data_IF_053724080768
#
_entry.id   IF_053724080768
#
_cell.length_a   1.000
_cell.length_b   1.000
_cell.length_c   1.000
_cell.angle_alpha   90.00
_cell.angle_beta   90.00
_cell.angle_gamma   90.00
#
_symmetry.space_group_name_H-M   'P 1'
#
loop_
_entity.id
_entity.type
_entity.pdbx_description
1 polymer ?
#
# COMPACT_ATOMS: atom_id res chain seq x y z
N UNK A 1 -0.07 -31.94 -52.38
CA UNK A 1 1.34 -31.63 -51.69
C UNK A 1 1.32 -30.24 -52.54
N UNK A 2 1.41 -29.47 -51.35
CA UNK A 2 2.47 -28.39 -52.26
C UNK A 2 2.69 -26.92 -50.36
N UNK A 3 3.33 -27.27 -49.50
CA UNK A 3 4.76 -26.86 -49.39
C UNK A 3 4.71 -25.34 -48.30
N UNK A 4 5.10 -25.90 -47.43
CA UNK A 4 5.13 -25.32 -45.53
C UNK A 4 5.79 -23.90 -46.39
N UNK A 5 5.27 -23.03 -46.00
CA UNK A 5 5.83 -21.37 -45.79
C UNK A 5 6.32 -20.79 -44.25
N UNK A 6 7.38 -20.66 -44.97
CA UNK A 6 8.39 -20.52 -43.52
C UNK A 6 8.01 -19.73 -42.21
N UNK A 7 8.17 -19.94 -40.81
CA UNK A 7 8.29 -19.13 -39.56
C UNK A 7 9.12 -17.94 -39.90
N UNK A 8 8.47 -16.79 -39.74
CA UNK A 8 9.47 -15.25 -39.71
C UNK A 8 9.74 -15.49 -38.31
N UNK A 9 10.49 -15.46 -37.93
CA UNK A 9 11.88 -15.60 -36.85
C UNK A 9 12.41 -14.48 -36.73
N UNK A 10 12.34 -13.01 -35.49
CA UNK A 10 13.13 -12.00 -36.33
C UNK A 10 13.97 -12.64 -35.33
N UNK A 11 15.59 -11.60 -35.05
CA UNK A 11 16.53 -11.98 -34.36
C UNK A 11 16.65 -11.14 -33.88
N UNK A 12 17.38 -11.37 -32.89
CA UNK A 12 18.38 -11.12 -31.52
C UNK A 12 18.39 -9.59 -31.69
N UNK A 13 18.23 -8.52 -31.23
CA UNK A 13 19.09 -7.37 -30.69
C UNK A 13 20.30 -7.09 -30.19
N UNK A 14 21.10 -7.46 -30.76
CA UNK A 14 22.79 -7.05 -29.90
C UNK A 14 22.57 -6.07 -28.88
N UNK A 15 22.49 -6.00 -27.57
CA UNK A 15 23.20 -5.49 -26.59
C UNK A 15 24.24 -4.22 -27.12
N UNK A 16 23.66 -2.91 -26.87
CA UNK A 16 24.05 -1.68 -26.73
C UNK A 16 24.03 -0.72 -25.31
N UNK A 17 25.02 -1.13 -24.55
CA UNK A 17 24.75 -0.78 -22.86
C UNK A 17 25.67 0.61 -23.14
N UNK A 18 25.03 1.34 -22.49
CA UNK A 18 25.19 2.78 -22.46
C UNK A 18 25.71 3.11 -21.16
N UNK A 19 27.28 3.27 -21.21
CA UNK A 19 27.99 4.20 -20.65
C UNK A 19 27.71 4.24 -18.68
N UNK A 20 28.77 3.39 -18.29
CA UNK A 20 28.94 3.12 -16.61
C UNK A 20 28.99 4.51 -16.39
N UNK A 21 28.60 5.46 -15.81
CA UNK A 21 28.94 6.73 -15.10
C UNK A 21 30.01 6.16 -13.50
N UNK A 22 31.50 6.73 -13.51
CA UNK A 22 32.42 6.04 -12.66
C UNK A 22 31.29 7.59 -10.90
N UNK A 23 31.98 6.52 -10.03
CA UNK A 23 31.57 6.86 -8.94
C UNK A 23 32.05 8.44 -8.60
N UNK A 24 31.16 9.32 -7.81
CA UNK A 24 31.30 10.58 -7.11
C UNK A 24 32.27 10.23 -5.95
N UNK A 25 32.99 11.18 -6.11
CA UNK A 25 34.41 10.34 -4.78
C UNK A 25 33.53 10.78 -3.27
N UNK A 26 33.75 9.85 -2.76
CA UNK A 26 33.15 10.04 -0.95
C UNK A 26 33.73 11.75 -0.40
N UNK A 27 33.43 12.31 0.64
CA UNK A 27 33.64 12.93 1.25
C UNK A 27 35.00 12.76 2.51
N UNK A 28 36.28 12.96 2.67
CA UNK A 28 36.81 12.35 3.53
C UNK A 28 36.92 12.47 4.81
N UNK A 29 36.58 11.68 5.56
CA UNK A 29 36.09 11.94 7.18
C UNK A 29 37.24 12.67 8.34
N UNK A 30 37.38 13.63 8.68
CA UNK A 30 38.53 14.20 9.07
C UNK A 30 38.82 13.51 10.52
N UNK A 31 39.46 12.75 11.18
CA UNK A 31 39.21 12.45 12.74
C UNK A 31 39.61 13.14 13.56
N UNK A 32 40.07 14.37 13.41
CA UNK A 32 40.74 14.98 14.65
C UNK A 32 40.33 16.48 14.78
N UNK A 33 38.64 16.12 15.10
CA UNK A 33 37.60 17.28 15.63
C UNK A 33 37.73 16.85 17.26
N UNK A 34 37.79 17.01 18.13
CA UNK A 34 37.84 17.09 19.42
C UNK A 34 36.54 17.24 19.81
N UNK A 35 35.62 16.31 20.61
CA UNK A 35 33.74 16.65 20.84
C UNK A 35 34.27 16.95 22.36
N UNK A 36 33.36 18.26 22.20
CA UNK A 36 33.48 19.43 23.21
C UNK A 36 32.23 18.46 24.63
N UNK A 37 33.17 17.97 25.71
CA UNK A 37 32.25 17.16 26.39
C UNK A 37 31.06 18.09 26.92
N UNK A 38 30.06 17.76 26.63
CA UNK A 38 28.57 18.26 27.62
C UNK A 38 28.64 17.65 28.83
N UNK A 39 28.03 18.17 29.82
CA UNK A 39 28.00 17.97 31.62
C UNK A 39 26.61 16.55 31.03
N UNK A 40 26.82 15.71 32.11
CA UNK A 40 25.55 14.69 31.83
C UNK A 40 24.48 15.63 32.99
N UNK A 41 23.31 15.05 32.39
CA UNK A 41 22.20 15.59 33.15
C UNK A 41 22.04 14.64 34.62
N UNK A 42 21.52 15.47 35.46
CA UNK A 42 21.16 14.63 36.80
C UNK A 42 19.78 13.38 36.34
N UNK A 43 20.57 12.86 36.97
CA UNK A 43 19.66 11.34 37.73
C UNK A 43 19.00 11.56 38.81
N UNK A 44 17.40 12.10 38.48
CA UNK A 44 15.83 12.12 38.77
C UNK A 44 14.94 12.27 38.44
N UNK A 45 14.70 10.92 38.67
CA UNK A 45 13.52 10.10 38.07
C UNK A 45 12.57 10.41 39.73
N UNK A 46 11.52 11.65 39.48
CA UNK A 46 10.44 11.41 40.90
C UNK A 46 9.75 9.83 40.38
N UNK A 47 9.18 9.21 41.50
CA UNK A 47 8.31 8.50 41.86
C UNK A 47 6.75 9.17 40.98
N UNK A 48 6.47 8.22 40.02
CA UNK A 48 4.75 8.49 39.74
C UNK A 48 4.06 8.28 40.59
N UNK A 49 3.58 9.52 41.37
CA UNK A 49 2.58 9.54 42.05
C UNK A 49 1.55 9.81 40.79
N UNK A 50 0.57 9.16 40.65
CA UNK A 50 -1.13 9.18 39.62
C UNK A 50 -1.78 10.26 40.38
N UNK A 51 -1.51 11.47 39.75
CA UNK A 51 -2.65 12.28 39.61
C UNK A 51 -2.09 14.14 39.46
N UNK A 52 -1.78 14.09 38.15
CA UNK A 52 -2.45 15.36 37.79
C UNK A 52 -3.67 15.49 36.71
N UNK A 53 -5.13 16.03 37.26
CA UNK A 53 -6.13 16.21 37.20
C UNK A 53 -5.93 18.08 36.54
N UNK A 54 -5.44 17.89 34.94
CA UNK A 54 -5.05 19.05 34.51
C UNK A 54 -6.28 19.41 33.03
N UNK A 55 -7.52 19.75 33.38
CA UNK A 55 -8.29 20.47 32.79
C UNK A 55 -8.42 21.01 31.18
N UNK A 56 -6.58 21.68 30.95
CA UNK A 56 -6.99 22.52 29.68
C UNK A 56 -5.37 22.18 28.67
N UNK A 57 -5.41 20.16 28.97
CA UNK A 57 -4.31 19.90 27.85
C UNK A 57 -5.29 19.30 26.77
N UNK A 58 -6.52 19.81 26.67
CA UNK A 58 -6.88 19.34 25.25
C UNK A 58 -8.33 19.79 24.99
N UNK A 59 -7.55 21.29 24.11
CA UNK A 59 -8.27 21.79 23.03
C UNK A 59 -7.02 22.81 21.97
N UNK A 60 -6.86 21.57 20.96
CA UNK A 60 -6.54 21.57 19.91
C UNK A 60 -6.34 20.39 19.18
N UNK A 61 -6.80 19.40 19.23
CA UNK A 61 -6.62 18.18 18.36
C UNK A 61 -8.64 18.33 17.72
N UNK A 62 -8.02 18.92 16.40
CA UNK A 62 -8.83 18.69 15.14
C UNK A 62 -10.02 17.09 15.43
N UNK A 63 -10.64 16.70 15.90
CA UNK A 63 -11.28 15.84 16.03
C UNK A 63 -12.07 15.24 14.63
N UNK A 64 -11.33 15.14 13.27
CA UNK A 64 -11.80 14.52 11.77
C UNK A 64 -10.81 13.15 11.89
N UNK A 65 -11.57 12.00 12.56
CA UNK A 65 -11.65 10.94 12.29
C UNK A 65 -10.36 10.32 13.06
N UNK A 66 -10.63 9.93 14.33
CA UNK A 66 -9.97 9.44 15.25
C UNK A 66 -10.65 8.85 16.30
N UNK A 67 -11.61 7.68 15.79
CA UNK A 67 -12.22 6.78 16.36
C UNK A 67 -11.58 6.58 17.61
N UNK A 68 -12.66 6.49 18.76
CA UNK A 68 -11.92 5.59 19.70
C UNK A 68 -11.15 4.25 19.90
N UNK A 69 -10.77 3.35 18.64
CA UNK A 69 -11.15 2.42 18.52
C UNK A 69 -9.47 2.03 18.59
N UNK A 70 -8.67 0.65 18.34
CA UNK A 70 -7.59 0.41 17.86
C UNK A 70 -7.47 0.85 16.23
N UNK A 71 -5.93 1.38 16.38
CA UNK A 71 -5.38 1.81 15.23
C UNK A 71 -5.62 0.79 14.33
N UNK A 72 -5.19 0.95 12.74
CA UNK A 72 -5.52 0.29 11.76
C UNK A 72 -5.27 -0.98 11.53
N UNK A 73 -3.85 -0.36 11.74
CA UNK A 73 -2.48 -1.72 12.17
C UNK A 73 -2.29 -2.75 13.28
N UNK A 74 -3.43 -2.31 14.47
CA UNK A 74 -2.93 -3.11 15.41
C UNK A 74 -3.72 -4.41 15.66
N UNK A 75 -4.28 -4.77 14.72
CA UNK A 75 -4.75 -6.65 14.92
C UNK A 75 -3.05 -7.14 14.33
N UNK A 76 -2.70 -6.66 13.06
CA UNK A 76 -1.19 -7.10 12.54
C UNK A 76 0.28 -6.95 13.82
N UNK A 77 -0.18 -6.21 14.68
CA UNK A 77 0.89 -5.94 15.77
C UNK A 77 0.45 -6.88 16.82
N UNK A 78 -0.64 -7.01 17.50
CA UNK A 78 -0.92 -8.08 18.53
C UNK A 78 -0.23 -9.64 17.36
N UNK A 79 -0.50 -9.95 16.54
CA UNK A 79 0.44 -11.28 16.02
C UNK A 79 2.11 -11.12 16.22
N UNK A 80 2.35 -10.10 15.71
CA UNK A 80 3.83 -9.74 15.88
C UNK A 80 4.16 -10.02 17.85
N UNK A 81 3.66 -9.23 18.60
CA UNK A 81 3.68 -9.90 19.83
C UNK A 81 3.40 -11.24 20.42
N UNK A 82 2.47 -11.48 19.98
CA UNK A 82 1.54 -13.01 19.80
C UNK A 82 3.02 -13.93 19.67
N UNK A 83 3.90 -14.07 18.62
CA UNK A 83 5.06 -14.49 18.12
C UNK A 83 6.14 -14.40 18.49
N UNK A 84 6.58 -12.89 19.03
CA UNK A 84 7.64 -13.09 20.22
C UNK A 84 7.18 -13.60 21.39
N UNK A 85 6.34 -13.52 22.25
CA UNK A 85 6.06 -14.40 23.15
C UNK A 85 6.19 -15.77 23.31
N UNK A 86 5.75 -16.17 22.06
CA UNK A 86 5.51 -18.05 22.22
C UNK A 86 7.25 -18.60 21.65
N UNK A 87 7.75 -17.64 20.75
CA UNK A 87 9.18 -17.91 20.07
C UNK A 87 10.75 -17.44 21.08
N UNK A 88 10.42 -16.20 21.96
CA UNK A 88 11.59 -16.29 22.92
C UNK A 88 11.35 -16.15 23.76
N UNK A 89 12.43 -16.65 24.82
CA UNK A 89 12.78 -16.85 26.24
C UNK A 89 13.38 -15.63 26.83
N UNK A 90 13.80 -15.35 27.70
CA UNK A 90 14.28 -14.09 28.54
C UNK A 90 15.95 -14.46 28.09
N UNK A 91 16.60 -15.50 27.96
CA UNK A 91 17.56 -16.09 27.73
C UNK A 91 18.13 -16.66 26.19
N UNK A 92 17.24 -16.34 25.28
CA UNK A 92 17.60 -17.09 24.09
C UNK A 92 16.37 -15.88 23.20
N UNK A 93 17.20 -15.11 22.63
CA UNK A 93 16.37 -14.05 21.42
C UNK A 93 16.40 -14.50 20.13
N UNK A 94 17.33 -15.53 19.59
CA UNK A 94 17.47 -16.12 18.58
C UNK A 94 16.13 -16.65 17.51
N UNK A 95 15.13 -17.10 18.60
CA UNK A 95 13.13 -17.36 18.12
C UNK A 95 12.50 -15.88 17.42
N UNK A 96 13.12 -14.80 17.19
CA UNK A 96 12.29 -13.66 17.06
C UNK A 96 12.69 -13.47 15.65
N UNK A 97 13.69 -14.51 15.09
CA UNK A 97 13.81 -14.59 13.56
C UNK A 97 12.42 -15.26 12.96
N UNK A 98 12.09 -16.41 13.62
CA UNK A 98 11.00 -16.90 13.22
C UNK A 98 9.54 -16.01 13.01
N UNK A 99 9.26 -14.64 13.48
CA UNK A 99 7.97 -14.32 13.17
C UNK A 99 8.93 -12.74 12.51
N UNK A 100 9.26 -13.18 11.47
CA UNK A 100 9.77 -12.46 10.36
C UNK A 100 8.67 -12.28 9.16
N UNK A 101 7.53 -13.29 9.00
CA UNK A 101 6.82 -13.03 8.45
C UNK A 101 5.55 -12.35 8.67
N UNK A 102 5.44 -12.51 10.10
CA UNK A 102 4.48 -11.78 10.06
C UNK A 102 4.69 -10.20 11.08
N UNK A 103 5.77 -10.16 10.98
CA UNK A 103 7.04 -8.99 11.15
C UNK A 103 6.32 -7.73 9.62
N UNK A 104 6.74 -8.55 8.88
CA UNK A 104 6.52 -8.18 7.15
C UNK A 104 4.97 -7.93 6.76
N UNK A 105 3.79 -8.59 7.67
CA UNK A 105 2.46 -7.81 7.08
C UNK A 105 2.12 -7.09 8.28
N UNK A 106 2.60 -6.51 9.19
CA UNK A 106 2.93 -5.58 10.53
C UNK A 106 3.11 -4.00 9.18
N UNK A 107 4.35 -4.09 8.78
CA UNK A 107 5.36 -3.07 7.95
C UNK A 107 4.24 -3.15 6.43
N UNK A 108 3.57 -4.12 6.33
CA UNK A 108 2.59 -4.00 4.70
C UNK A 108 1.37 -3.47 5.11
N UNK A 109 0.95 -3.65 5.91
CA UNK A 109 -0.32 -2.73 6.67
C UNK A 109 0.22 -1.32 6.26
N UNK A 110 1.10 -1.11 7.32
CA UNK A 110 2.08 0.37 7.40
C UNK A 110 2.34 1.44 6.07
N UNK A 111 2.49 0.67 5.10
CA UNK A 111 3.26 1.33 4.30
C UNK A 111 3.07 0.89 2.82
N UNK A 112 1.88 0.09 2.58
CA UNK A 112 1.19 -0.67 1.51
C UNK A 112 2.40 -0.67 0.66
N UNK A 113 3.59 -1.01 0.58
CA UNK A 113 4.57 -1.17 -0.52
C UNK A 113 4.23 -2.17 -1.60
N UNK A 114 3.95 -3.56 -0.80
CA UNK A 114 3.56 -4.65 -1.72
C UNK A 114 2.42 -4.50 -2.35
N UNK A 115 1.21 -3.64 -1.77
CA UNK A 115 0.57 -3.68 -2.61
C UNK A 115 -0.24 -1.93 -3.41
N UNK A 116 1.13 -1.29 -3.33
CA UNK A 116 1.35 -0.12 -4.50
C UNK A 116 1.96 -1.14 -5.51
N UNK A 117 3.32 -1.76 -5.18
CA UNK A 117 3.52 -2.41 -6.41
C UNK A 117 2.97 -3.23 -7.51
N UNK A 118 1.78 -3.89 -6.24
CA UNK A 118 0.94 -5.20 -7.45
C UNK A 118 -0.44 -3.99 -7.92
N UNK A 119 -0.43 -3.72 -7.43
CA UNK A 119 -1.34 -2.01 -7.96
C UNK A 119 -1.09 -1.49 -9.33
N UNK A 120 0.61 -0.75 -9.50
CA UNK A 120 1.27 -0.45 -10.82
C UNK A 120 1.05 -1.43 -11.54
N UNK A 121 1.58 -3.02 -11.20
CA UNK A 121 2.06 -3.72 -12.07
C UNK A 121 0.51 -3.91 -12.73
N UNK A 122 -0.89 -4.58 -12.12
CA UNK A 122 -2.24 -4.67 -13.15
C UNK A 122 -2.51 -3.21 -13.79
N UNK A 123 -2.30 -1.96 -13.50
CA UNK A 123 -2.87 -0.97 -13.90
C UNK A 123 -1.49 -0.53 -15.45
N UNK A 124 -0.79 -1.02 -15.29
CA UNK A 124 0.14 -1.29 -16.45
C UNK A 124 -0.16 -2.22 -17.41
N UNK A 125 -0.40 -3.54 -16.71
CA UNK A 125 -1.16 -4.60 -17.89
C UNK A 125 -2.54 -4.25 -18.43
N UNK A 126 -3.48 -3.59 -17.60
CA UNK A 126 -4.43 -3.11 -18.01
C UNK A 126 -4.31 -1.46 -19.18
N UNK A 127 -3.66 -1.09 -19.12
CA UNK A 127 -3.27 0.26 -19.98
C UNK A 127 -2.90 -0.40 -21.08
N UNK A 128 -2.31 -1.63 -21.11
CA UNK A 128 -1.08 -2.75 -22.54
C UNK A 128 -2.68 -3.21 -23.11
N UNK A 129 -3.39 -3.85 -22.46
CA UNK A 129 -4.62 -4.68 -22.65
C UNK A 129 -5.40 -3.50 -23.13
N UNK A 130 -5.65 -2.68 -22.65
CA UNK A 130 -6.52 -1.34 -23.32
C UNK A 130 -6.14 -0.58 -24.86
N UNK A 131 -4.98 -0.34 -25.19
CA UNK A 131 -4.21 -0.18 -26.12
C UNK A 131 -4.16 -0.89 -27.26
N UNK A 132 -4.40 -2.65 -27.16
CA UNK A 132 -4.71 -3.31 -27.68
C UNK A 132 -6.16 -3.86 -28.43
N UNK A 133 -6.98 -2.91 -27.07
CA UNK A 133 -8.69 -3.54 -27.61
C UNK A 133 -8.78 -2.67 -28.71
N UNK A 134 -9.71 -3.56 -30.19
CA UNK A 134 -10.15 -3.19 -30.90
C UNK A 134 -11.14 -1.87 -31.06
N UNK A 135 -11.38 -0.98 -31.94
CA UNK A 135 -12.70 -0.14 -31.87
C UNK A 135 -13.81 -0.66 -32.13
N UNK A 136 -14.13 -1.87 -32.42
CA UNK A 136 -15.13 -2.84 -32.31
C UNK A 136 -15.19 -3.51 -31.17
N UNK A 137 -14.73 -3.97 -30.01
CA UNK A 137 -14.18 -4.71 -28.90
C UNK A 137 -15.11 -3.35 -27.39
N UNK A 138 -15.35 -2.13 -28.24
CA UNK A 138 -15.94 -1.22 -27.26
C UNK A 138 -16.76 -1.60 -26.34
N UNK A 139 -17.19 -1.75 -25.12
CA UNK A 139 -18.64 -1.93 -24.48
C UNK A 139 -19.64 -1.31 -24.88
N UNK A 140 -20.25 -1.74 -25.56
CA UNK A 140 -21.70 -1.18 -26.36
C UNK A 140 -22.62 -0.30 -25.16
N UNK A 141 -23.32 0.71 -25.36
CA UNK A 141 -23.54 1.82 -24.94
C UNK A 141 -25.01 1.18 -24.25
N UNK A 142 -25.71 -0.15 -24.81
CA UNK A 142 -26.44 -1.05 -23.69
C UNK A 142 -25.85 -1.56 -22.89
N UNK A 143 -24.27 -1.61 -22.48
CA UNK A 143 -23.52 -2.38 -21.54
C UNK A 143 -23.18 -1.32 -20.22
N UNK A 144 -23.05 -0.13 -20.87
CA UNK A 144 -22.89 1.39 -20.34
C UNK A 144 -23.84 1.39 -19.33
N UNK A 145 -25.31 1.45 -19.95
CA UNK A 145 -26.70 1.79 -19.51
C UNK A 145 -26.70 0.68 -18.39
N UNK A 146 -26.55 -0.32 -18.49
CA UNK A 146 -26.69 -1.59 -17.44
C UNK A 146 -25.86 -1.63 -16.44
N UNK A 147 -24.78 -0.55 -16.51
CA UNK A 147 -24.13 -0.50 -14.84
C UNK A 147 -24.66 0.79 -14.18
N UNK A 148 -25.82 0.99 -15.37
CA UNK A 148 -26.60 2.68 -13.97
C UNK A 148 -25.98 3.85 -13.92
N UNK A 149 -24.51 3.90 -15.21
CA UNK A 149 -24.22 5.00 -14.84
C UNK A 149 -24.51 5.92 -15.99
N UNK A 150 -25.39 5.28 -17.17
CA UNK A 150 -26.19 6.53 -18.23
C UNK A 150 -27.89 6.26 -17.69
N UNK A 151 -28.60 7.17 -18.29
CA UNK A 151 -30.17 7.12 -17.86
C UNK A 151 -30.63 6.66 -19.05
N UNK A 152 -31.16 5.52 -18.39
CA UNK A 152 -31.86 4.64 -19.36
C UNK A 152 -33.26 4.26 -19.04
N UNK A 153 -34.09 3.72 -19.26
CA UNK A 153 -35.40 3.01 -19.36
C UNK A 153 -35.34 1.30 -18.51
N UNK A 154 -36.36 1.51 -17.88
CA UNK A 154 -36.36 0.22 -16.70
C UNK A 154 -36.02 -1.21 -17.16
N UNK A 155 -37.28 -1.33 -18.96
CA UNK A 155 -36.68 -2.16 -19.55
C UNK A 155 -35.39 -2.56 -19.92
N UNK A 156 -34.49 -1.76 -20.43
CA UNK A 156 -33.42 -1.95 -20.59
C UNK A 156 -31.98 -2.67 -19.66
N UNK A 157 -32.50 -1.95 -18.17
CA UNK A 157 -32.20 -2.55 -17.45
C UNK A 157 -32.34 -3.69 -16.87
N UNK A 158 -33.17 -4.58 -17.05
CA UNK A 158 -33.99 -5.51 -16.88
C UNK A 158 -34.26 -5.71 -15.37
N UNK A 159 -34.98 -4.39 -14.74
CA UNK A 159 -35.81 -4.03 -13.30
C UNK A 159 -37.03 -3.82 -13.16
N UNK A 160 -37.78 -4.52 -12.60
CA UNK A 160 -39.11 -4.00 -12.19
C UNK A 160 -39.15 -2.84 -11.07
N UNK A 161 -40.17 -2.08 -12.15
CA UNK A 161 -40.54 -0.63 -11.04
C UNK A 161 -41.28 -1.15 -9.64
N UNK A 162 -40.50 -1.19 -8.65
CA UNK A 162 -40.90 -1.42 -7.19
C UNK A 162 -42.03 -0.68 -7.08
N UNK A 163 -43.24 -0.90 -6.64
CA UNK A 163 -44.44 -0.24 -5.93
C UNK A 163 -43.96 0.88 -4.94
N UNK A 164 -42.84 0.67 -4.22
CA UNK A 164 -42.47 1.06 -3.04
C UNK A 164 -41.75 2.73 -2.96
N UNK A 165 -41.02 2.65 -4.19
CA UNK A 165 -40.10 3.84 -4.09
C UNK A 165 -40.73 4.34 -5.73
N UNK A 166 -40.64 5.75 -5.30
CA UNK A 166 -41.12 6.60 -6.86
C UNK A 166 -39.76 6.32 -7.77
N UNK A 167 -39.97 6.40 -8.75
CA UNK A 167 -39.08 6.35 -10.23
C UNK A 167 -39.33 7.64 -11.20
N UNK A 168 -38.66 7.88 -11.71
CA UNK A 168 -38.26 9.07 -12.86
C UNK A 168 -38.50 8.31 -13.68
N UNK A 169 -39.85 8.60 -14.53
CA UNK A 169 -39.76 8.05 -16.04
C UNK A 169 -38.33 9.37 -17.19
N UNK A 170 -37.72 8.94 -17.48
CA UNK A 170 -36.61 9.45 -18.32
C UNK A 170 -37.32 9.28 -20.04
N UNK A 171 -37.79 10.11 -20.55
CA UNK A 171 -38.41 10.14 -21.74
C UNK A 171 -37.59 10.56 -22.72
#
# INVERSE_FOLDING_TARGET
MRKRGEEYRPAPRTSTNPRIRPPLSAPSFDPQKPRSSAPSPPLYVPPRTFQTKDPRYTDGVRADNIHPGPSRCFPFWQEVLACYVTNTSPEDDKGKAKCQPVLEDYYECLHHKKEAARTLALQAAYRKAEANIKRDDAPSAGEIRRLGILDAPLEEKNLKASKWFPHKEIN
#
